data_IF_665427077597
#
_entry.id   IF_665427077597
#
_cell.length_a   1.000
_cell.length_b   1.000
_cell.length_c   1.000
_cell.angle_alpha   90.00
_cell.angle_beta   90.00
_cell.angle_gamma   90.00
#
_symmetry.space_group_name_H-M   'P 1'
#
loop_
_entity.id
_entity.type
_entity.pdbx_description
1 polymer ?
#
# COMPACT_ATOMS: atom_id res chain seq x y z
N UNK A 1 -2.90 29.93 0.89
CA UNK A 1 -2.39 28.69 1.78
C UNK A 1 -3.26 28.75 2.34
N UNK A 2 -4.24 27.66 2.52
CA UNK A 2 -4.65 27.13 4.06
C UNK A 2 -3.45 26.13 4.26
N UNK A 3 -3.43 25.53 5.47
CA UNK A 3 -3.12 24.35 6.43
C UNK A 3 -4.22 23.48 5.81
N UNK A 4 -4.01 22.27 5.29
CA UNK A 4 -4.78 21.22 5.53
C UNK A 4 -5.50 20.91 6.83
N UNK A 5 -6.66 20.92 7.21
CA UNK A 5 -7.15 20.60 8.41
C UNK A 5 -7.31 19.37 9.04
N UNK A 6 -6.41 18.59 9.57
CA UNK A 6 -6.04 17.68 10.56
C UNK A 6 -7.71 17.72 11.29
N UNK A 7 -8.71 17.22 11.00
CA UNK A 7 -9.56 17.29 11.82
C UNK A 7 -10.53 15.84 11.95
N UNK A 8 -9.90 14.85 12.62
CA UNK A 8 -10.51 14.06 13.64
C UNK A 8 -9.25 13.22 14.60
N UNK A 9 -9.56 12.67 15.50
CA UNK A 9 -8.65 12.27 16.71
C UNK A 9 -8.88 10.48 16.56
N UNK A 10 -8.30 10.39 15.66
CA UNK A 10 -7.95 9.25 15.25
C UNK A 10 -6.12 8.70 15.53
N UNK A 11 -5.54 7.70 15.69
CA UNK A 11 -4.53 7.19 15.44
C UNK A 11 -4.84 6.90 13.69
N UNK A 12 -3.96 7.43 12.70
CA UNK A 12 -3.86 6.91 11.35
C UNK A 12 -2.33 6.38 11.13
N UNK A 13 -3.17 5.51 10.09
CA UNK A 13 -1.23 4.61 9.86
C UNK A 13 -1.64 5.16 8.39
N UNK A 14 -0.63 5.15 7.08
CA UNK A 14 -0.42 5.88 5.95
C UNK A 14 0.24 4.78 4.91
N UNK A 15 -0.44 4.40 4.14
CA UNK A 15 0.43 3.90 2.83
C UNK A 15 0.64 4.88 1.41
N UNK A 16 1.74 4.85 1.50
CA UNK A 16 2.46 5.96 -0.14
C UNK A 16 2.88 4.75 -1.24
N UNK A 17 2.43 5.29 -1.91
CA UNK A 17 3.41 5.27 -3.30
C UNK A 17 3.43 6.55 -4.26
N UNK A 18 4.99 6.26 -4.97
CA UNK A 18 4.76 7.26 -5.50
C UNK A 18 5.35 6.43 -6.83
N UNK A 19 5.17 7.22 -8.05
CA UNK A 19 5.80 7.46 -9.66
C UNK A 19 5.27 8.12 -10.62
N UNK A 20 5.04 7.64 -11.99
CA UNK A 20 5.39 9.11 -13.01
C UNK A 20 3.97 8.35 -13.76
N UNK A 21 3.19 9.33 -13.84
CA UNK A 21 1.70 9.07 -14.83
C UNK A 21 2.66 9.95 -16.45
N UNK A 22 2.81 9.03 -17.03
CA UNK A 22 3.40 9.22 -18.71
C UNK A 22 2.01 10.20 -19.37
N UNK A 23 0.34 9.64 -18.94
CA UNK A 23 -0.56 9.85 -19.46
C UNK A 23 -0.26 11.71 -19.54
N UNK A 24 -0.18 12.03 -18.55
CA UNK A 24 0.00 13.30 -17.62
C UNK A 24 1.10 14.20 -17.77
N UNK A 25 2.19 13.31 -17.81
CA UNK A 25 3.73 13.50 -17.90
C UNK A 25 3.89 14.07 -16.04
N UNK A 26 2.99 13.62 -15.13
CA UNK A 26 2.98 14.05 -14.28
C UNK A 26 3.92 13.22 -13.09
N UNK A 27 4.05 13.58 -12.21
CA UNK A 27 4.86 12.85 -11.14
C UNK A 27 3.77 12.95 -9.88
N UNK A 28 3.16 11.81 -9.36
CA UNK A 28 2.04 11.57 -8.65
C UNK A 28 2.39 10.67 -7.23
N UNK A 29 1.82 11.24 -5.91
CA UNK A 29 2.40 10.34 -4.89
C UNK A 29 -0.02 10.13 -4.81
N UNK A 30 0.35 8.86 -4.65
CA UNK A 30 -1.05 8.06 -3.38
C UNK A 30 -0.78 7.94 -2.02
N UNK A 31 -1.62 8.40 -1.23
CA UNK A 31 -2.06 8.17 -0.47
C UNK A 31 -2.96 7.35 0.31
N UNK A 32 -2.69 6.10 1.27
CA UNK A 32 -3.67 5.21 1.62
C UNK A 32 -3.72 5.54 3.29
N UNK A 33 -4.44 6.27 3.80
CA UNK A 33 -4.95 6.57 5.30
C UNK A 33 -5.93 5.28 5.58
N UNK A 34 -4.80 4.31 6.65
CA UNK A 34 -6.01 3.63 7.92
C UNK A 34 -6.44 3.59 8.99
N UNK A 35 -7.42 4.56 9.32
CA UNK A 35 -7.94 4.29 10.38
C UNK A 35 -8.30 3.28 11.88
N UNK A 36 -7.70 3.50 12.78
CA UNK A 36 -7.88 2.63 13.39
C UNK A 36 -8.90 2.59 14.38
N UNK A 37 -9.63 0.97 14.09
CA UNK A 37 -10.62 0.80 15.21
C UNK A 37 -10.37 -0.38 16.26
N UNK A 38 -11.40 -0.83 16.59
CA UNK A 38 -10.99 -1.92 17.90
C UNK A 38 -10.06 -3.08 17.62
N UNK A 39 -8.48 -3.09 17.60
CA UNK A 39 -7.58 -3.56 17.80
C UNK A 39 -7.54 -3.96 16.04
N UNK A 40 -7.71 -3.28 14.78
CA UNK A 40 -7.82 -3.39 13.71
C UNK A 40 -8.00 -2.10 12.70
N UNK A 41 -7.55 -2.17 11.33
CA UNK A 41 -7.45 -1.23 10.53
C UNK A 41 -9.35 -1.24 9.96
N UNK A 42 -9.79 -0.11 9.83
CA UNK A 42 -10.70 0.24 9.51
C UNK A 42 -10.66 0.57 7.82
N UNK A 43 -11.34 -0.58 6.72
CA UNK A 43 -11.58 -0.62 5.49
C UNK A 43 -12.71 0.05 4.81
N UNK A 44 -12.79 -0.03 3.33
CA UNK A 44 -11.37 0.62 3.15
C UNK A 44 -10.62 1.72 3.50
N UNK A 45 -9.17 2.05 2.99
CA UNK A 45 -9.21 3.01 3.38
C UNK A 45 -9.08 4.06 2.68
N UNK A 46 -9.02 5.88 3.61
CA UNK A 46 -9.53 6.77 2.61
C UNK A 46 -8.12 6.50 1.61
N UNK A 47 -8.15 7.42 0.46
CA UNK A 47 -7.44 7.64 -0.66
C UNK A 47 -7.15 8.99 -1.03
N UNK A 48 -5.94 9.16 -1.37
CA UNK A 48 -5.85 10.83 -1.48
C UNK A 48 -4.79 10.74 -2.80
N UNK A 49 -5.20 11.79 -4.08
CA UNK A 49 -3.48 11.72 -5.19
C UNK A 49 -3.01 13.27 -4.77
N UNK A 50 -1.78 12.98 -4.65
CA UNK A 50 -1.43 14.34 -5.24
C UNK A 50 -0.63 14.38 -6.38
N UNK A 51 -0.69 15.79 -7.39
CA UNK A 51 -0.16 15.85 -8.56
C UNK A 51 0.65 16.77 -8.31
N UNK A 52 2.08 16.31 -8.40
CA UNK A 52 3.61 17.75 -8.65
C UNK A 52 3.30 18.80 -9.15
N UNK A 53 2.84 18.28 -10.49
CA UNK A 53 2.41 19.65 -11.49
C UNK A 53 2.22 20.33 -10.94
N UNK A 54 0.87 20.54 -10.32
CA UNK A 54 -0.43 21.21 -9.54
C UNK A 54 0.07 21.40 -8.63
N UNK A 55 0.57 20.76 -7.53
CA UNK A 55 0.60 21.26 -6.20
C UNK A 55 -0.57 20.72 -5.65
N UNK A 56 -1.83 20.32 -6.10
CA UNK A 56 -3.16 19.65 -5.67
C UNK A 56 -2.98 18.32 -5.34
N UNK A 57 -3.98 18.06 -3.98
CA UNK A 57 -4.28 16.97 -3.65
C UNK A 57 -5.55 16.61 -3.77
N UNK A 58 -6.38 15.58 -4.28
CA UNK A 58 -7.76 15.43 -4.53
C UNK A 58 -8.09 13.89 -3.70
N UNK A 59 -8.74 13.73 -3.60
CA UNK A 59 -9.93 12.68 -2.60
C UNK A 59 -9.64 12.18 -3.75
N UNK A 60 -9.58 10.43 -3.83
CA UNK A 60 -9.50 9.55 -4.89
C UNK A 60 -11.34 9.04 -4.62
N UNK A 61 -12.23 9.45 -5.62
CA UNK A 61 -13.66 8.87 -6.09
C UNK A 61 -14.06 7.64 -6.80
N UNK A 62 -12.67 7.11 -6.92
CA UNK A 62 -12.69 5.48 -7.88
C UNK A 62 -12.92 4.53 -6.60
N UNK A 63 -13.09 2.93 -7.18
CA UNK A 63 -13.26 1.80 -6.30
C UNK A 63 -12.20 1.62 -5.73
N UNK A 64 -12.36 1.66 -4.83
CA UNK A 64 -10.85 1.00 -3.94
C UNK A 64 -11.29 -0.55 -2.71
N UNK A 65 -10.03 -1.38 -3.20
CA UNK A 65 -10.63 -2.58 -2.57
C UNK A 65 -10.67 -2.73 -0.71
N UNK A 66 -11.29 -3.49 -0.36
CA UNK A 66 -11.18 -3.68 0.89
C UNK A 66 -10.10 -4.60 1.67
N UNK A 67 -8.46 -3.77 1.40
CA UNK A 67 -7.18 -4.15 1.75
C UNK A 67 -6.50 -3.62 2.26
N UNK A 68 -6.01 -4.29 3.64
CA UNK A 68 -4.97 -3.98 4.19
C UNK A 68 -3.19 -4.39 3.86
N UNK A 69 -2.29 -3.43 4.12
CA UNK A 69 -1.01 -3.25 3.82
C UNK A 69 -0.24 -3.22 4.72
N UNK A 70 0.58 -4.49 4.56
CA UNK A 70 1.73 -4.63 6.16
C UNK A 70 2.70 -2.87 5.96
N UNK A 71 2.02 -2.60 7.40
CA UNK A 71 2.46 -1.65 7.79
C UNK A 71 4.20 -0.95 8.22
N UNK A 72 4.77 -2.24 8.92
CA UNK A 72 6.01 -1.76 9.28
C UNK A 72 7.56 -1.95 8.27
N UNK A 73 7.06 -2.35 7.06
CA UNK A 73 7.85 -2.62 5.59
C UNK A 73 7.77 -2.14 4.78
N UNK A 74 7.03 -1.34 4.63
CA UNK A 74 6.34 -0.41 3.29
C UNK A 74 7.79 -0.68 2.11
N UNK A 75 7.74 -1.19 1.66
CA UNK A 75 8.17 -2.05 0.24
C UNK A 75 7.30 -1.40 -0.84
N UNK A 76 7.42 -0.24 -1.13
CA UNK A 76 6.78 0.40 -2.54
C UNK A 76 7.85 -0.31 -4.13
N UNK A 77 7.33 -0.41 -5.20
CA UNK A 77 8.16 -0.85 -6.18
C UNK A 77 7.26 0.03 -6.96
N UNK A 78 8.16 0.95 -7.90
CA UNK A 78 7.83 1.40 -9.15
C UNK A 78 8.02 0.74 -10.27
N UNK A 79 7.20 0.45 -11.41
CA UNK A 79 7.17 0.28 -12.58
C UNK A 79 6.49 0.63 -13.82
N UNK A 80 7.17 0.96 -14.62
CA UNK A 80 6.22 1.70 -16.03
C UNK A 80 5.21 2.51 -15.33
N UNK A 81 5.31 3.37 -14.63
CA UNK A 81 4.07 4.13 -13.85
C UNK A 81 3.05 3.65 -13.54
N UNK A 82 3.28 2.55 -12.55
CA UNK A 82 2.69 1.68 -11.74
C UNK A 82 3.50 1.42 -10.42
N UNK A 83 2.95 1.17 -9.28
CA UNK A 83 3.29 1.28 -7.89
C UNK A 83 2.67 -0.24 -7.66
N UNK A 84 3.16 -0.88 -6.75
CA UNK A 84 3.08 -2.21 -6.28
C UNK A 84 3.14 -2.75 -4.66
N UNK A 85 2.85 -3.10 -4.08
CA UNK A 85 2.81 -3.55 -2.73
C UNK A 85 2.55 -4.82 -2.39
N UNK A 86 3.10 -5.30 -1.44
CA UNK A 86 2.51 -6.94 -0.56
C UNK A 86 1.46 -6.26 0.38
N UNK A 87 -0.05 -6.68 -0.11
CA UNK A 87 -1.17 -6.55 0.95
C UNK A 87 -1.61 -8.11 1.12
N UNK A 88 -3.19 -7.98 2.02
CA UNK A 88 -3.49 -8.85 2.20
C UNK A 88 -5.25 -8.67 2.03
N UNK A 89 -5.83 -9.70 2.26
CA UNK A 89 -7.27 -9.30 2.14
C UNK A 89 -7.42 -10.62 3.66
N UNK A 90 -9.03 -10.16 4.10
CA UNK A 90 -8.99 -10.69 5.28
C UNK A 90 -10.18 -12.01 5.63
N UNK A 91 -10.41 -13.04 5.70
CA UNK A 91 -11.20 -13.89 5.20
C UNK A 91 -11.54 -14.13 6.77
N UNK A 92 -12.31 -13.68 7.15
CA UNK A 92 -12.82 -13.78 8.75
C UNK A 92 -12.04 -13.49 9.78
N UNK A 93 -12.03 -13.86 11.19
CA UNK A 93 -11.29 -13.29 11.95
C UNK A 93 -9.93 -13.56 11.80
N UNK A 94 -9.38 -14.69 11.68
CA UNK A 94 -7.67 -15.30 11.89
C UNK A 94 -7.30 -15.65 10.56
N UNK A 95 -8.10 -15.44 9.50
CA UNK A 95 -7.29 -16.13 8.12
C UNK A 95 -6.94 -14.42 7.06
N UNK A 96 -6.01 -14.21 6.50
CA UNK A 96 -5.53 -13.55 5.83
C UNK A 96 -5.22 -13.94 4.51
N UNK A 97 -5.39 -13.48 3.41
CA UNK A 97 -4.89 -13.91 1.79
C UNK A 97 -4.27 -13.09 1.46
N UNK A 98 -2.50 -13.06 0.79
CA UNK A 98 -1.60 -11.97 0.76
C UNK A 98 -1.80 -12.33 -0.84
N UNK A 99 -1.73 -10.71 -1.43
CA UNK A 99 -1.65 -10.77 -2.83
C UNK A 99 -1.03 -9.65 -3.36
N UNK A 100 -0.56 -9.18 -4.21
CA UNK A 100 -0.14 -7.46 -4.65
C UNK A 100 -0.68 -6.99 -4.69
N UNK A 101 -0.89 -5.80 -4.27
CA UNK A 101 -1.91 -4.55 -4.71
C UNK A 101 -0.82 -3.95 -6.04
N UNK A 102 -1.86 -3.50 -6.75
CA UNK A 102 -1.71 -2.47 -8.09
C UNK A 102 -2.27 -0.91 -8.11
N UNK A 103 -1.17 -0.09 -7.80
CA UNK A 103 -1.95 1.39 -8.11
C UNK A 103 -1.04 1.90 -9.83
N UNK A 104 -2.30 2.03 -10.66
CA UNK A 104 -1.87 2.41 -11.83
C UNK A 104 -2.16 4.29 -11.74
N UNK A 105 -1.01 4.89 -11.77
CA UNK A 105 -0.79 6.24 -12.12
C UNK A 105 -1.36 6.84 -13.01
N UNK A 106 -1.24 6.17 -14.17
CA UNK A 106 -2.22 6.75 -15.49
C UNK A 106 -3.51 6.93 -15.51
N UNK A 107 -3.90 5.52 -15.29
CA UNK A 107 -5.54 5.48 -15.05
C UNK A 107 -6.24 5.58 -13.98
N UNK A 108 -5.06 5.88 -12.96
CA UNK A 108 -5.68 5.90 -11.24
C UNK A 108 -6.67 4.95 -10.97
N UNK A 109 -6.27 3.94 -11.21
CA UNK A 109 -6.81 2.23 -10.49
C UNK A 109 -6.51 1.95 -9.48
N UNK A 110 -7.01 1.03 -8.92
CA UNK A 110 -6.51 -0.02 -7.93
C UNK A 110 -6.77 -1.57 -9.04
N UNK A 111 -6.00 -2.14 -8.69
CA UNK A 111 -6.12 -3.61 -9.03
C UNK A 111 -5.35 -4.93 -7.70
N UNK A 112 -5.71 -5.84 -7.74
CA UNK A 112 -4.96 -6.91 -7.14
C UNK A 112 -4.92 -8.27 -8.51
N UNK A 113 -3.28 -8.51 -8.01
CA UNK A 113 -2.61 -9.80 -8.73
C UNK A 113 -2.71 -10.69 -7.67
N UNK A 114 -2.85 -11.78 -8.62
CA UNK A 114 -3.10 -13.16 -7.74
C UNK A 114 -1.53 -13.49 -6.72
N UNK A 115 -0.88 -13.47 -5.96
CA UNK A 115 0.15 -14.19 -5.39
C UNK A 115 0.01 -16.13 -6.02
N UNK A 116 1.75 -16.57 -5.99
CA UNK A 116 1.61 -18.10 -6.06
C UNK A 116 0.75 -18.68 -4.63
N UNK A 117 0.21 -20.01 -4.67
CA UNK A 117 -0.52 -20.46 -3.95
C UNK A 117 0.18 -20.79 -2.36
N UNK A 118 1.44 -20.87 -3.10
CA UNK A 118 2.52 -21.29 -1.49
C UNK A 118 2.89 -19.96 -0.92
N UNK A 119 2.47 -18.64 -1.30
CA UNK A 119 2.94 -17.69 -0.88
C UNK A 119 1.48 -16.69 -0.04
N UNK A 120 0.35 -17.10 -0.56
CA UNK A 120 -0.84 -16.68 -0.22
C UNK A 120 -1.29 -16.99 1.10
N UNK A 121 -0.79 -17.91 1.84
CA UNK A 121 -1.43 -18.09 3.59
C UNK A 121 0.11 -17.87 4.00
N UNK A 122 1.17 -17.23 3.74
CA UNK A 122 2.34 -17.01 4.27
C UNK A 122 2.23 -15.83 5.32
N UNK A 123 2.58 -15.28 6.54
CA UNK A 123 2.67 -14.24 7.44
C UNK A 123 2.46 -12.95 6.61
N UNK A 124 1.69 -12.09 6.29
CA UNK A 124 1.99 -10.87 5.50
C UNK A 124 3.56 -10.29 5.14
N UNK A 125 3.80 -10.52 6.54
CA UNK A 125 4.96 -9.73 7.36
C UNK A 125 6.47 -10.36 6.72
N UNK A 126 6.09 -10.96 5.78
CA UNK A 126 7.26 -12.17 5.56
C UNK A 126 7.46 -11.58 4.08
N UNK A 127 6.68 -11.43 3.29
CA UNK A 127 6.63 -10.81 2.31
C UNK A 127 6.99 -9.54 1.76
N UNK A 128 7.50 -9.37 0.78
CA UNK A 128 8.09 -8.42 0.12
C UNK A 128 7.94 -7.88 -1.36
N UNK A 129 7.66 -6.79 -1.80
CA UNK A 129 7.70 -6.57 -3.56
C UNK A 129 8.98 -5.84 -3.92
N UNK A 130 9.98 -6.66 -4.60
CA UNK A 130 11.00 -5.76 -4.89
C UNK A 130 11.19 -5.63 -6.48
N UNK A 131 12.05 -4.97 -7.06
CA UNK A 131 12.66 -4.76 -8.20
C UNK A 131 13.75 -5.27 -9.22
N UNK A 132 13.47 -6.70 -9.66
CA UNK A 132 14.67 -7.00 -10.63
C UNK A 132 14.80 -6.36 -12.29
N UNK A 133 15.72 -5.93 -12.54
CA UNK A 133 15.80 -5.42 -13.41
C UNK A 133 14.67 -4.57 -13.92
N UNK A 134 13.65 -5.08 -14.65
CA UNK A 134 12.31 -4.67 -15.04
C UNK A 134 11.10 -5.62 -14.67
N UNK A 135 11.22 -6.16 -13.77
CA UNK A 135 10.58 -7.50 -13.62
C UNK A 135 9.99 -7.11 -12.18
N UNK A 136 8.54 -7.56 -11.73
CA UNK A 136 8.06 -7.19 -10.34
C UNK A 136 8.61 -8.95 -9.57
N UNK A 137 8.99 -8.65 -8.49
CA UNK A 137 9.50 -10.23 -7.38
C UNK A 137 8.81 -9.86 -6.41
N UNK A 138 8.68 -10.50 -5.48
CA UNK A 138 8.47 -11.46 -4.50
C UNK A 138 9.27 -12.13 -3.84
N UNK A 139 9.56 -11.31 -2.27
CA UNK A 139 10.16 -12.09 -1.68
C UNK A 139 10.06 -12.19 -0.40
N UNK A 140 9.71 -13.91 0.26
CA UNK A 140 9.82 -14.40 1.30
C UNK A 140 10.67 -14.80 1.82
N UNK A 141 10.62 -14.05 3.49
CA UNK A 141 11.59 -14.50 4.23
C UNK A 141 11.51 -15.62 5.60
N UNK A 142 11.83 -16.40 5.67
CA UNK A 142 11.86 -17.65 6.90
C UNK A 142 11.52 -16.94 8.26
N UNK A 143 11.62 -15.81 9.02
CA UNK A 143 11.72 -15.71 10.01
C UNK A 143 12.53 -15.81 10.69
N UNK A 144 13.52 -14.46 11.58
CA UNK A 144 13.08 -13.49 12.29
C UNK A 144 13.73 -12.61 12.12
N UNK A 145 13.89 -11.41 11.55
CA UNK A 145 15.20 -10.26 12.32
C UNK A 145 14.96 -9.37 13.78
N UNK A 146 13.68 -9.64 13.77
CA UNK A 146 13.68 -8.97 15.65
C UNK A 146 12.71 -9.61 16.66
N UNK A 147 13.48 -11.20 16.83
CA UNK A 147 12.80 -11.30 19.07
C UNK A 147 14.12 -11.02 19.35
N UNK A 148 14.86 -10.00 19.33
CA UNK A 148 15.80 -9.81 20.15
C UNK A 148 15.81 -8.17 19.92
N UNK A 149 14.89 -7.96 21.17
CA UNK A 149 14.84 -6.52 21.95
C UNK A 149 15.99 -6.16 22.47
N UNK A 150 16.81 -4.43 20.91
CA UNK A 150 17.66 -4.15 21.40
C UNK A 150 16.99 -3.39 23.11
N UNK A 151 17.35 -3.75 23.95
CA UNK A 151 17.31 -3.07 25.36
C UNK A 151 18.41 -1.92 25.28
N UNK A 152 18.26 -0.68 24.58
CA UNK A 152 18.97 0.76 25.56
C UNK A 152 18.77 0.74 27.03
#
# INVERSE_FOLDING_TARGET
>A
MTPLGCDNSGTYTFVLGFGFAIKTRDYKVVRMAYAHGDGQYLLPPRVDIYALSSGICKDFDCFIPDIGIVEYFWTEVEICGKVYWTAYKRNGERRVENLIMMFDFNEEIFQELSLPEILVNEPPKNLNVAKLEELLDVYQYDTRVWSNSFSI
#
